data_IF_202725448634
#
_entry.id   IF_202725448634
#
_cell.length_a   1.000
_cell.length_b   1.000
_cell.length_c   1.000
_cell.angle_alpha   90.00
_cell.angle_beta   90.00
_cell.angle_gamma   90.00
#
_symmetry.space_group_name_H-M   'P 1'
#
loop_
_entity.id
_entity.type
_entity.pdbx_description
1 polymer ?
#
# COMPACT_ATOMS: atom_id res chain seq x y z
N UNK A 1 22.41 19.76 21.84
CA UNK A 1 22.73 18.81 21.75
C UNK A 1 22.53 17.55 22.08
N UNK A 2 21.07 17.13 21.63
CA UNK A 2 20.99 15.20 22.36
C UNK A 2 19.22 15.16 21.00
N UNK A 3 19.52 13.95 20.75
CA UNK A 3 18.36 13.37 19.65
C UNK A 3 19.09 13.16 18.06
N UNK A 4 19.38 11.70 18.57
CA UNK A 4 19.78 10.33 17.42
C UNK A 4 20.01 9.35 18.11
N UNK A 5 19.78 8.36 18.23
CA UNK A 5 19.57 6.76 18.72
C UNK A 5 17.81 6.44 18.61
N UNK A 6 17.02 6.47 18.57
CA UNK A 6 15.86 5.85 18.61
C UNK A 6 15.71 4.21 17.91
N UNK A 7 16.34 4.54 16.53
CA UNK A 7 16.54 2.96 15.79
C UNK A 7 17.17 1.77 16.38
N UNK A 8 18.83 2.79 17.00
CA UNK A 8 19.89 1.76 16.80
C UNK A 8 19.70 1.00 18.20
N UNK A 9 19.00 1.33 19.34
CA UNK A 9 19.09 0.71 20.88
C UNK A 9 17.93 -0.70 20.64
N UNK A 10 16.83 -0.84 19.19
CA UNK A 10 16.59 -1.70 20.01
C UNK A 10 17.03 -3.45 18.72
N UNK A 11 17.83 -2.76 17.53
CA UNK A 11 18.57 -3.63 17.34
C UNK A 11 19.62 -4.68 18.01
N UNK A 12 20.37 -3.33 18.72
CA UNK A 12 21.65 -3.93 19.88
C UNK A 12 20.52 -4.37 21.08
N UNK A 13 19.40 -4.71 21.39
CA UNK A 13 19.15 -5.38 22.35
C UNK A 13 18.84 -7.03 22.00
N UNK A 14 18.63 -7.46 20.70
CA UNK A 14 18.11 -8.43 19.94
C UNK A 14 19.41 -9.41 20.52
N UNK A 15 20.91 -9.03 19.95
CA UNK A 15 21.83 -9.89 20.59
C UNK A 15 22.48 -9.97 22.07
N UNK A 16 21.37 -10.13 23.11
CA UNK A 16 21.90 -10.19 24.43
C UNK A 16 20.76 -11.32 24.88
N UNK A 17 20.59 -12.41 24.10
CA UNK A 17 20.04 -13.58 24.62
C UNK A 17 20.52 -15.19 23.81
N UNK A 18 21.93 -15.16 23.81
CA UNK A 18 22.78 -16.70 24.71
C UNK A 18 24.12 -16.28 24.58
N UNK A 19 24.70 -16.99 25.04
CA UNK A 19 26.44 -17.24 25.68
C UNK A 19 26.74 -18.27 24.61
N UNK A 20 25.92 -19.42 23.60
CA UNK A 20 26.45 -19.57 22.22
C UNK A 20 27.00 -19.05 21.17
N UNK A 21 25.67 -17.34 21.03
CA UNK A 21 26.09 -16.80 20.07
C UNK A 21 27.19 -15.72 20.26
N UNK A 22 27.86 -15.55 21.26
CA UNK A 22 28.71 -14.77 21.27
C UNK A 22 30.36 -15.83 20.74
N UNK A 23 30.27 -16.65 20.73
CA UNK A 23 31.75 -17.69 20.62
C UNK A 23 31.40 -18.17 19.00
N UNK A 24 30.32 -17.83 18.13
CA UNK A 24 30.56 -18.44 16.56
C UNK A 24 30.86 -16.89 16.07
N UNK A 25 30.19 -16.08 16.57
CA UNK A 25 30.59 -14.01 15.98
C UNK A 25 32.00 -14.40 16.31
N UNK A 26 32.85 -14.55 17.33
CA UNK A 26 34.15 -14.74 17.54
C UNK A 26 34.63 -15.68 16.85
N UNK A 27 33.99 -16.82 16.42
CA UNK A 27 35.17 -17.71 15.66
C UNK A 27 34.75 -17.00 13.83
N UNK A 28 33.80 -16.20 13.24
CA UNK A 28 33.48 -16.15 12.14
C UNK A 28 34.21 -14.69 12.20
N UNK A 29 34.62 -14.27 12.80
CA UNK A 29 35.61 -12.73 13.15
C UNK A 29 36.86 -13.04 12.88
N UNK A 30 37.68 -14.12 13.38
CA UNK A 30 39.26 -14.88 13.33
C UNK A 30 38.79 -15.12 11.92
N UNK A 31 38.23 -16.32 11.39
CA UNK A 31 38.31 -16.85 10.17
C UNK A 31 38.20 -15.62 9.38
N UNK A 32 37.68 -14.77 9.56
CA UNK A 32 37.73 -13.76 8.27
C UNK A 32 38.70 -12.53 8.60
N UNK A 33 39.58 -12.57 9.44
CA UNK A 33 40.61 -12.02 10.35
C UNK A 33 41.26 -12.54 9.12
N UNK A 34 41.43 -14.09 9.39
CA UNK A 34 42.40 -14.75 8.92
C UNK A 34 42.44 -14.84 7.23
N UNK A 35 41.18 -15.34 6.92
CA UNK A 35 41.41 -14.70 4.95
C UNK A 35 41.58 -13.40 4.78
N UNK A 36 41.55 -12.18 5.22
CA UNK A 36 42.00 -10.99 4.81
C UNK A 36 43.90 -10.88 5.26
N UNK A 37 43.98 -11.67 6.15
CA UNK A 37 45.64 -11.95 6.18
C UNK A 37 46.21 -12.19 5.65
N UNK A 38 45.51 -13.57 4.88
CA UNK A 38 46.43 -14.19 3.95
C UNK A 38 46.17 -13.88 2.79
N UNK A 39 45.66 -12.56 1.94
CA UNK A 39 45.65 -12.07 0.89
C UNK A 39 44.81 -12.51 0.05
N UNK A 40 43.57 -13.14 0.31
CA UNK A 40 42.52 -13.14 -0.63
C UNK A 40 41.57 -12.24 -1.06
N UNK A 41 42.07 -10.97 -1.45
CA UNK A 41 41.26 -10.18 -1.80
C UNK A 41 41.73 -9.61 -3.42
N UNK A 42 41.39 -10.28 -4.35
CA UNK A 42 40.53 -9.69 -5.34
C UNK A 42 39.85 -10.90 -6.35
N UNK A 43 38.77 -10.14 -6.95
CA UNK A 43 38.48 -10.60 -8.34
C UNK A 43 36.81 -10.02 -8.31
N UNK A 44 36.25 -8.97 -8.43
CA UNK A 44 34.82 -9.11 -9.52
C UNK A 44 35.11 -9.40 -10.72
N UNK A 45 34.20 -10.01 -11.69
CA UNK A 45 34.63 -10.25 -12.74
C UNK A 45 34.24 -9.06 -13.29
N UNK A 46 35.18 -8.91 -14.86
CA UNK A 46 34.50 -7.63 -15.87
C UNK A 46 33.62 -8.37 -17.12
N UNK A 47 32.72 -7.28 -17.56
CA UNK A 47 31.95 -8.09 -18.49
C UNK A 47 33.04 -8.70 -19.83
N UNK A 48 32.72 -9.37 -20.66
CA UNK A 48 33.60 -9.92 -21.43
C UNK A 48 32.39 -9.47 -23.18
N UNK A 49 33.00 -8.21 -23.27
CA UNK A 49 32.88 -7.63 -24.85
C UNK A 49 33.35 -8.70 -25.75
N UNK A 50 32.85 -8.84 -26.33
CA UNK A 50 33.35 -9.82 -27.94
C UNK A 50 32.82 -9.21 -29.16
N UNK A 51 33.86 -8.78 -30.04
CA UNK A 51 33.84 -8.55 -31.07
C UNK A 51 34.40 -9.13 -32.27
N UNK A 52 34.07 -10.19 -32.81
CA UNK A 52 34.60 -10.50 -34.43
C UNK A 52 33.45 -10.15 -35.44
N UNK A 53 34.47 -9.68 -36.41
CA UNK A 53 33.81 -9.64 -37.77
C UNK A 53 34.17 -10.20 -38.34
N UNK A 54 33.95 -10.91 -39.66
CA UNK A 54 34.35 -12.35 -40.58
C UNK A 54 33.18 -12.56 -41.96
N UNK A 55 32.45 -12.11 -42.28
CA UNK A 55 32.26 -12.08 -43.96
C UNK A 55 31.52 -13.42 -44.51
N UNK A 56 30.97 -13.06 -45.58
CA UNK A 56 29.97 -13.78 -46.66
C UNK A 56 29.35 -15.23 -46.33
N UNK A 57 27.66 -14.85 -47.07
CA UNK A 57 27.66 -15.32 -48.24
C UNK A 57 26.39 -14.44 -48.77
N UNK A 58 26.17 -14.55 -50.46
CA UNK A 58 25.50 -13.93 -51.38
C UNK A 58 23.86 -14.64 -51.24
N UNK A 59 23.08 -13.61 -51.66
CA UNK A 59 21.86 -13.71 -52.81
C UNK A 59 20.22 -14.46 -52.44
N UNK A 60 19.25 -13.49 -52.54
CA UNK A 60 18.36 -13.02 -54.00
C UNK A 60 16.83 -13.37 -53.05
N UNK A 61 15.85 -12.05 -53.78
CA UNK A 61 14.63 -11.82 -54.54
C UNK A 61 13.45 -13.03 -53.15
N UNK A 62 12.49 -12.12 -53.86
CA UNK A 62 11.66 -11.43 -54.65
C UNK A 62 10.37 -10.93 -54.37
N UNK A 63 10.11 -10.06 -55.15
CA UNK A 63 9.28 -8.94 -55.63
C UNK A 63 7.56 -8.68 -54.56
N UNK A 64 6.88 -8.22 -54.58
CA UNK A 64 6.16 -6.76 -55.27
C UNK A 64 5.11 -7.53 -55.70
N UNK A 65 3.94 -6.36 -55.41
CA UNK A 65 3.77 -5.12 -55.75
C UNK A 65 2.34 -4.62 -55.75
N UNK A 66 1.61 -2.99 -55.06
CA UNK A 66 0.47 -2.70 -55.31
C UNK A 66 0.39 -1.51 -54.46
N UNK A 67 -0.40 -0.32 -55.11
CA UNK A 67 -0.92 1.00 -54.74
C UNK A 67 -2.50 0.90 -54.47
N UNK A 68 -2.76 2.16 -54.72
CA UNK A 68 -2.15 3.31 -54.44
C UNK A 68 -3.29 4.73 -54.00
N UNK A 69 -2.76 6.33 -53.89
CA UNK A 69 -3.25 7.48 -54.14
C UNK A 69 -3.97 7.78 -52.82
N UNK A 70 -4.06 8.88 -52.19
CA UNK A 70 -3.37 10.22 -52.71
C UNK A 70 -3.52 11.65 -52.01
N UNK A 71 -2.92 12.67 -52.04
CA UNK A 71 -2.85 13.80 -51.26
C UNK A 71 -1.81 14.37 -50.35
N UNK A 72 -1.33 15.56 -50.75
CA UNK A 72 -0.32 15.93 -50.19
C UNK A 72 -0.66 17.17 -49.66
N UNK A 73 0.14 17.73 -48.66
CA UNK A 73 0.24 19.39 -48.16
C UNK A 73 1.79 19.36 -47.92
N UNK A 74 2.84 20.13 -48.57
CA UNK A 74 4.37 20.39 -48.11
C UNK A 74 3.93 22.22 -47.43
N UNK A 75 4.48 22.71 -46.73
CA UNK A 75 5.47 23.26 -47.14
C UNK A 75 6.55 24.45 -45.37
N UNK A 76 7.91 24.00 -45.54
CA UNK A 76 8.81 24.57 -44.93
C UNK A 76 8.93 24.15 -43.09
N UNK A 77 10.86 23.47 -42.97
CA UNK A 77 10.84 23.45 -41.65
C UNK A 77 11.25 24.95 -41.42
N UNK A 78 11.73 25.80 -40.21
CA UNK A 78 12.96 26.73 -39.67
C UNK A 78 14.16 25.91 -38.70
N UNK A 79 14.93 26.27 -38.74
CA UNK A 79 16.11 25.72 -37.87
C UNK A 79 16.10 26.13 -36.56
N UNK A 80 16.68 25.68 -35.20
CA UNK A 80 15.80 25.85 -34.02
C UNK A 80 16.88 27.55 -33.61
N UNK A 81 16.30 28.51 -33.23
CA UNK A 81 16.80 29.42 -32.52
C UNK A 81 17.32 29.08 -31.13
N UNK A 82 18.37 29.63 -31.25
CA UNK A 82 19.04 29.31 -28.94
C UNK A 82 18.19 30.17 -28.59
N UNK A 83 17.54 30.53 -27.76
CA UNK A 83 16.57 30.69 -26.71
C UNK A 83 16.96 30.08 -25.31
N UNK A 84 17.38 30.72 -24.85
CA UNK A 84 17.54 29.78 -23.18
C UNK A 84 16.46 29.71 -22.44
N UNK A 85 15.68 29.59 -22.52
CA UNK A 85 14.70 29.71 -21.35
C UNK A 85 15.14 28.36 -20.68
N UNK A 86 14.90 29.27 -19.44
CA UNK A 86 14.93 28.96 -17.90
C UNK A 86 13.94 28.03 -17.13
N UNK A 87 14.34 26.65 -16.76
CA UNK A 87 13.26 25.97 -16.69
C UNK A 87 12.36 27.13 -15.62
N UNK A 88 11.53 27.08 -15.26
CA UNK A 88 10.41 27.68 -14.32
C UNK A 88 9.89 26.05 -13.77
N UNK A 89 11.37 25.64 -13.05
CA UNK A 89 10.73 24.55 -11.99
C UNK A 89 10.59 25.69 -11.00
N UNK A 90 8.97 24.84 -10.06
CA UNK A 90 8.18 25.47 -9.48
C UNK A 90 9.31 25.69 -8.04
N UNK A 91 9.92 26.76 -7.27
CA UNK A 91 10.94 26.57 -5.94
C UNK A 91 10.20 25.92 -4.89
N UNK A 92 9.64 25.82 -4.98
CA UNK A 92 8.48 25.38 -3.73
C UNK A 92 8.51 24.06 -3.27
N UNK A 93 9.71 23.31 -4.60
CA UNK A 93 9.53 21.75 -4.40
C UNK A 93 10.55 20.74 -3.64
N UNK A 94 11.59 22.01 -3.54
CA UNK A 94 12.96 21.28 -3.10
C UNK A 94 13.32 21.27 -1.48
N UNK A 95 12.95 21.69 -0.88
CA UNK A 95 12.93 21.71 0.72
C UNK A 95 12.64 20.08 1.23
N UNK A 96 13.28 19.73 2.38
CA UNK A 96 13.07 18.92 3.13
C UNK A 96 14.22 17.41 2.34
N UNK A 97 14.32 16.28 3.12
CA UNK A 97 14.48 14.97 2.58
C UNK A 97 13.44 14.19 2.31
N UNK A 98 14.00 12.38 1.95
CA UNK A 98 13.34 11.54 1.30
C UNK A 98 13.25 10.61 2.60
N UNK A 99 12.77 10.55 3.42
CA UNK A 99 12.48 9.94 4.58
C UNK A 99 12.00 8.72 4.03
N UNK A 100 12.31 7.36 4.87
CA UNK A 100 11.14 5.98 5.22
C UNK A 100 10.09 6.05 5.36
N UNK A 101 8.72 5.19 5.18
CA UNK A 101 7.16 5.74 5.99
C UNK A 101 7.61 5.18 7.12
N UNK A 102 6.98 6.04 8.80
CA UNK A 102 7.17 5.75 9.69
C UNK A 102 5.97 5.63 10.14
N UNK A 103 5.14 4.96 9.41
CA UNK A 103 3.50 4.58 9.63
C UNK A 103 2.97 4.21 8.15
N UNK A 104 2.33 3.02 7.86
CA UNK A 104 2.05 2.46 6.68
C UNK A 104 0.20 1.57 7.06
N UNK A 105 -0.45 2.29 6.03
CA UNK A 105 -2.09 1.50 6.06
C UNK A 105 -2.03 0.36 5.16
N UNK A 106 -1.14 -0.83 6.16
CA UNK A 106 -1.66 -2.30 5.69
C UNK A 106 -2.42 -2.50 4.60
N UNK A 107 -3.79 -2.15 5.21
CA UNK A 107 -5.07 -3.02 5.09
C UNK A 107 -6.12 -2.44 5.55
N UNK A 108 -7.43 -2.66 5.31
CA UNK A 108 -7.45 -3.77 4.59
C UNK A 108 -8.02 -3.67 3.11
N UNK A 109 -8.16 -3.75 2.34
CA UNK A 109 -8.63 -4.01 0.86
C UNK A 109 -10.16 -3.86 0.82
N UNK A 110 -11.01 -2.98 0.82
CA UNK A 110 -12.00 -2.49 0.65
C UNK A 110 -12.49 -1.80 2.50
N UNK A 111 -11.83 -2.03 3.12
CA UNK A 111 -12.08 -1.59 4.17
C UNK A 111 -12.47 -0.26 4.90
N UNK A 112 -11.62 0.84 4.15
CA UNK A 112 -11.82 2.14 4.10
C UNK A 112 -10.67 3.26 3.76
N UNK A 113 -9.20 2.01 3.73
CA UNK A 113 -8.25 3.02 3.63
C UNK A 113 -7.75 4.15 3.15
N UNK A 114 -8.69 4.47 1.56
CA UNK A 114 -8.03 5.62 1.12
C UNK A 114 -8.86 6.73 1.56
N UNK A 115 -10.19 6.80 2.39
CA UNK A 115 -10.63 7.78 3.07
C UNK A 115 -9.34 8.30 4.29
N UNK A 116 -9.37 7.07 5.08
CA UNK A 116 -8.40 7.41 6.15
C UNK A 116 -7.00 7.91 5.00
N UNK A 117 -6.18 7.65 4.64
CA UNK A 117 -4.90 8.89 3.90
C UNK A 117 -5.32 10.00 3.38
N UNK A 118 -6.74 10.48 2.69
CA UNK A 118 -6.99 11.36 2.81
C UNK A 118 -7.53 12.52 3.87
N UNK A 119 -8.14 11.89 4.92
CA UNK A 119 -8.37 12.64 5.74
C UNK A 119 -6.98 12.47 6.68
N UNK A 120 -6.31 11.96 6.60
CA UNK A 120 -4.77 11.99 7.76
C UNK A 120 -4.33 13.48 6.74
N UNK A 121 -4.09 13.26 5.41
CA UNK A 121 -3.46 14.15 4.63
C UNK A 121 -3.80 15.40 5.18
N UNK A 122 -4.78 16.00 5.83
CA UNK A 122 -5.16 16.84 6.06
C UNK A 122 -4.26 17.96 7.24
N UNK A 123 -3.54 16.71 8.07
CA UNK A 123 -2.74 17.49 9.41
C UNK A 123 -1.39 18.12 8.74
N UNK A 124 -0.92 19.06 9.12
CA UNK A 124 0.18 19.54 8.64
C UNK A 124 1.22 18.70 8.85
N UNK A 125 1.54 17.83 9.85
CA UNK A 125 2.79 17.11 9.58
C UNK A 125 2.16 15.99 9.26
N UNK A 126 1.55 15.47 8.39
CA UNK A 126 1.21 14.07 7.69
C UNK A 126 1.68 14.77 5.95
N UNK A 127 2.80 14.12 5.94
CA UNK A 127 3.23 13.88 4.26
C UNK A 127 2.86 11.93 3.60
N UNK A 128 1.88 12.20 2.75
CA UNK A 128 2.13 10.38 1.90
C UNK A 128 1.92 10.13 0.52
N UNK A 129 2.67 9.33 0.34
CA UNK A 129 2.56 8.51 -1.29
C UNK A 129 1.00 8.70 -2.20
N UNK A 130 0.76 9.45 -2.85
CA UNK A 130 -0.28 9.24 -3.66
C UNK A 130 -1.08 7.63 -4.41
N UNK A 131 -0.20 7.15 -4.67
CA UNK A 131 -0.65 6.36 -5.28
C UNK A 131 0.09 4.97 -4.27
N UNK A 132 -0.62 3.80 -4.52
CA UNK A 132 -0.19 2.43 -3.70
C UNK A 132 0.89 1.95 -4.35
N UNK A 133 1.99 2.21 -3.44
CA UNK A 133 3.07 1.80 -3.61
C UNK A 133 4.21 0.22 -4.26
N UNK A 134 3.20 -0.27 -3.59
CA UNK A 134 3.20 -2.15 -3.90
C UNK A 134 4.65 -2.94 -3.93
N UNK A 135 5.70 -2.23 -3.04
CA UNK A 135 6.82 -2.63 -2.58
C UNK A 135 6.97 -3.63 -1.91
N UNK A 136 6.15 -4.67 -0.85
CA UNK A 136 5.85 -5.58 -0.08
C UNK A 136 5.58 -6.46 -0.95
N UNK A 137 4.94 -6.28 -1.81
CA UNK A 137 3.84 -7.19 -2.70
C UNK A 137 4.21 -8.14 -3.57
N UNK A 138 5.02 -6.58 -4.46
CA UNK A 138 4.75 -6.91 -5.88
C UNK A 138 6.60 -6.27 -6.68
N UNK A 139 7.15 -5.24 -6.05
CA UNK A 139 8.04 -4.89 -6.60
C UNK A 139 9.26 -5.00 -5.04
N UNK A 140 9.72 -5.55 -4.43
CA UNK A 140 10.73 -5.62 -3.73
C UNK A 140 11.88 -5.79 -3.87
N UNK A 141 12.12 -6.56 -5.19
CA UNK A 141 13.40 -6.47 -5.65
C UNK A 141 13.97 -5.34 -6.71
N UNK A 142 13.11 -4.43 -6.50
CA UNK A 142 13.51 -2.79 -7.24
C UNK A 142 14.56 -1.91 -5.79
N UNK A 143 14.39 -2.70 -4.71
CA UNK A 143 15.36 -2.59 -3.52
C UNK A 143 14.64 -1.26 -2.86
N UNK A 144 15.40 -1.06 -1.84
CA UNK A 144 14.91 -0.10 -0.68
C UNK A 144 15.03 1.61 -1.09
N UNK A 145 16.39 2.01 -2.16
CA UNK A 145 16.52 3.02 -2.79
C UNK A 145 15.24 3.50 -3.53
N UNK A 146 14.91 2.52 -4.31
CA UNK A 146 13.73 2.62 -5.04
C UNK A 146 12.68 3.36 -4.40
N UNK A 147 12.31 2.23 -3.37
CA UNK A 147 10.67 3.01 -2.29
C UNK A 147 11.28 3.66 -1.88
N UNK A 148 12.03 4.47 -1.24
CA UNK A 148 12.55 5.46 -0.59
C UNK A 148 12.48 6.80 -2.03
N UNK A 149 12.68 6.39 -2.86
CA UNK A 149 12.92 7.43 -4.45
C UNK A 149 11.18 7.88 -4.59
N UNK A 150 10.22 6.61 -3.99
CA UNK A 150 8.64 7.30 -4.22
C UNK A 150 8.14 8.01 -3.13
N UNK A 151 8.47 8.33 -1.78
CA UNK A 151 8.00 9.06 -0.90
C UNK A 151 8.56 10.66 -0.89
N UNK A 152 7.46 11.40 -0.80
CA UNK A 152 7.24 12.91 -0.83
C UNK A 152 8.68 13.24 0.38
N UNK A 153 9.43 14.23 0.11
CA UNK A 153 9.92 15.53 0.86
C UNK A 153 9.04 15.85 2.45
N UNK A 154 9.84 15.36 2.86
CA UNK A 154 9.51 15.58 4.45
C UNK A 154 10.53 16.42 4.82
N UNK A 155 9.35 17.57 5.78
CA UNK A 155 10.33 18.38 7.01
C UNK A 155 10.47 17.31 8.50
N UNK A 156 11.84 18.82 8.93
CA UNK A 156 11.43 17.82 10.06
C UNK A 156 10.27 17.82 11.20
N UNK A 157 9.94 16.84 12.31
CA UNK A 157 8.69 16.56 12.75
C UNK A 157 7.65 15.81 12.07
N UNK A 158 7.94 15.92 10.62
CA UNK A 158 6.93 15.60 9.76
C UNK A 158 7.19 13.55 9.32
N UNK A 159 5.71 13.44 9.25
CA UNK A 159 5.53 11.78 9.52
C UNK A 159 5.55 11.71 7.94
N UNK A 160 6.34 10.74 7.33
CA UNK A 160 5.98 9.95 6.02
C UNK A 160 4.83 9.07 6.00
N UNK A 161 4.14 9.12 5.18
CA UNK A 161 3.08 7.60 5.03
C UNK A 161 2.86 7.10 3.73
N UNK A 162 2.64 5.81 3.59
CA UNK A 162 2.02 5.24 2.21
C UNK A 162 0.69 4.38 3.05
N UNK A 163 0.63 3.28 1.87
CA UNK A 163 -0.97 2.67 1.57
C UNK A 163 -1.29 1.96 0.90
N UNK A 164 -0.80 0.54 0.88
CA UNK A 164 -1.12 -0.44 0.50
C UNK A 164 -1.84 -1.46 0.87
N UNK A 165 -3.01 -1.79 0.66
CA UNK A 165 -4.44 -2.43 0.98
C UNK A 165 -3.98 -3.88 1.04
N UNK A 166 -3.14 -4.55 0.29
CA UNK A 166 -2.50 -5.83 0.29
C UNK A 166 -1.76 -6.45 0.97
N UNK A 167 -1.03 -5.67 2.21
CA UNK A 167 -0.18 -5.50 2.79
C UNK A 167 -0.06 -6.33 3.82
N UNK A 168 -1.69 -5.91 4.15
CA UNK A 168 -2.15 -7.13 5.38
C UNK A 168 -2.30 -8.57 5.27
N UNK A 169 -1.33 -9.02 3.73
CA UNK A 169 -0.73 -10.27 3.75
C UNK A 169 0.50 -10.03 3.84
N UNK A 170 1.22 -9.27 3.77
CA UNK A 170 2.70 -9.26 3.83
C UNK A 170 3.36 -8.46 5.33
N UNK A 171 4.31 -7.63 4.81
CA UNK A 171 5.53 -7.52 6.28
C UNK A 171 5.70 -5.78 6.45
N UNK A 172 5.83 -5.67 7.35
CA UNK A 172 6.71 -4.42 8.25
C UNK A 172 6.56 -2.86 8.76
N UNK A 173 6.47 -2.25 9.20
CA UNK A 173 6.39 -0.56 9.56
C UNK A 173 5.60 -0.92 11.03
N UNK A 174 5.71 0.70 11.33
CA UNK A 174 4.00 0.37 11.90
C UNK A 174 2.31 0.66 11.57
N UNK A 175 1.34 0.15 12.14
CA UNK A 175 0.79 -1.13 11.28
C UNK A 175 -0.62 -0.29 11.56
N UNK A 176 -1.60 0.48 10.49
CA UNK A 176 -3.07 0.49 11.02
C UNK A 176 -4.00 0.19 9.76
N UNK A 177 -4.53 -0.86 10.56
CA UNK A 177 -5.77 -1.62 9.63
C UNK A 177 -7.04 -0.95 9.66
N UNK A 178 -7.09 -0.66 8.54
CA UNK A 178 -8.77 -0.17 8.30
C UNK A 178 -9.97 -1.21 7.97
N UNK A 179 -9.97 -1.94 8.97
CA UNK A 179 -10.75 -3.10 9.13
C UNK A 179 -12.60 -2.58 8.84
N UNK A 180 -13.48 -3.53 8.72
CA UNK A 180 -15.16 -3.47 8.29
C UNK A 180 -15.38 -4.77 8.64
N UNK A 181 -16.89 -4.98 8.17
CA UNK A 181 -17.93 -5.82 8.11
C UNK A 181 -17.48 -7.05 6.88
N UNK A 182 -16.67 -8.21 7.50
CA UNK A 182 -16.23 -9.09 6.55
C UNK A 182 -17.29 -9.29 5.12
N UNK A 183 -18.42 -9.54 5.94
CA UNK A 183 -19.44 -9.95 4.47
C UNK A 183 -19.56 -8.87 3.49
N UNK A 184 -19.95 -7.29 4.37
CA UNK A 184 -20.01 -5.93 3.64
C UNK A 184 -18.54 -5.43 2.43
N UNK A 185 -17.64 -5.87 2.98
CA UNK A 185 -16.56 -6.15 2.65
C UNK A 185 -15.96 -7.25 1.27
N UNK A 186 -16.13 -8.31 1.75
CA UNK A 186 -16.34 -9.30 0.47
C UNK A 186 -17.68 -8.67 -0.68
N UNK A 187 -18.61 -8.62 -0.46
CA UNK A 187 -19.66 -7.90 -1.27
C UNK A 187 -18.93 -6.36 -2.03
N UNK A 188 -17.96 -5.78 -1.14
CA UNK A 188 -17.46 -4.73 -1.87
C UNK A 188 -16.40 -4.47 -2.92
N UNK A 189 -15.76 -6.20 -2.27
CA UNK A 189 -14.38 -6.41 -3.26
C UNK A 189 -15.06 -7.03 -4.37
N UNK A 190 -16.13 -7.52 -4.65
CA UNK A 190 -16.90 -8.64 -5.20
C UNK A 190 -17.33 -7.38 -6.38
N UNK A 191 -18.25 -6.40 -5.53
CA UNK A 191 -18.65 -5.09 -6.47
C UNK A 191 -17.56 -4.91 -7.63
N UNK A 192 -16.34 -4.51 -7.35
CA UNK A 192 -15.41 -3.92 -7.87
C UNK A 192 -14.37 -4.61 -9.08
N UNK A 193 -14.49 -5.90 -8.45
CA UNK A 193 -14.54 -6.93 -10.16
C UNK A 193 -15.22 -6.98 -10.75
N UNK A 194 -16.82 -7.01 -10.15
CA UNK A 194 -18.09 -6.95 -11.45
C UNK A 194 -17.64 -5.52 -12.14
N UNK A 195 -17.47 -4.68 -11.67
CA UNK A 195 -17.19 -3.12 -12.33
C UNK A 195 -15.90 -3.47 -13.67
N UNK A 196 -15.65 -4.33 -13.75
CA UNK A 196 -14.20 -4.63 -14.17
C UNK A 196 -13.90 -5.76 -15.31
N UNK A 197 -14.72 -6.79 -14.87
CA UNK A 197 -15.09 -7.45 -15.61
C UNK A 197 -16.76 -7.84 -15.67
N UNK A 198 -17.66 -7.77 -16.64
CA UNK A 198 -18.88 -7.78 -16.73
C UNK A 198 -19.58 -9.38 -16.56
N UNK A 199 -18.63 -10.16 -17.38
CA UNK A 199 -19.02 -11.56 -17.07
C UNK A 199 -18.47 -12.16 -16.31
N UNK A 200 -18.19 -11.93 -14.92
CA UNK A 200 -18.14 -12.60 -13.26
C UNK A 200 -18.82 -13.34 -12.99
N UNK A 201 -18.92 -14.58 -12.47
CA UNK A 201 -20.40 -15.32 -12.17
C UNK A 201 -20.56 -14.67 -11.07
N UNK A 202 -21.78 -15.00 -10.77
CA UNK A 202 -22.42 -14.67 -9.47
C UNK A 202 -21.90 -14.55 -7.95
N UNK A 203 -22.42 -13.43 -7.23
CA UNK A 203 -21.53 -13.49 -5.43
C UNK A 203 -21.37 -14.97 -5.32
N UNK A 204 -22.86 -15.52 -4.78
CA UNK A 204 -23.06 -16.86 -4.35
C UNK A 204 -22.02 -17.67 -5.27
N UNK A 205 -21.79 -17.87 -6.66
CA UNK A 205 -21.43 -18.98 -7.33
C UNK A 205 -19.82 -19.09 -7.00
N UNK A 206 -19.49 -17.81 -6.83
CA UNK A 206 -17.97 -17.88 -5.66
C UNK A 206 -17.56 -17.85 -4.71
N UNK A 207 -18.74 -17.44 -3.42
CA UNK A 207 -18.39 -17.60 -2.04
C UNK A 207 -19.00 -18.79 -1.31
N UNK A 208 -19.75 -20.09 -2.30
CA UNK A 208 -19.74 -21.27 -1.92
C UNK A 208 -18.70 -22.73 -3.13
N UNK A 209 -18.00 -23.34 -2.10
CA UNK A 209 -17.71 -24.39 -3.05
C UNK A 209 -18.63 -25.47 -2.96
N UNK A 210 -19.59 -25.56 -2.63
CA UNK A 210 -20.61 -26.19 -3.11
C UNK A 210 -21.94 -25.54 -2.45
N UNK A 211 -23.01 -25.04 -3.21
CA UNK A 211 -24.01 -24.62 -2.89
C UNK A 211 -24.95 -24.96 -2.41
N UNK A 212 -25.27 -26.45 -2.49
CA UNK A 212 -26.23 -27.37 -1.80
C UNK A 212 -25.96 -27.50 -0.62
N UNK A 213 -24.79 -27.57 -0.26
CA UNK A 213 -23.67 -28.03 1.23
C UNK A 213 -24.14 -26.63 2.36
N UNK A 214 -23.98 -25.65 1.43
CA UNK A 214 -23.32 -24.20 1.81
C UNK A 214 -21.93 -24.07 2.19
N UNK A 215 -21.07 -24.96 1.71
CA UNK A 215 -19.75 -24.93 2.31
C UNK A 215 -19.17 -23.56 1.75
N UNK A 216 -18.81 -22.72 2.70
CA UNK A 216 -18.18 -21.47 2.11
C UNK A 216 -16.59 -21.86 1.11
N UNK A 217 -16.20 -21.34 -0.07
CA UNK A 217 -15.10 -21.39 -0.26
C UNK A 217 -14.08 -20.25 -0.01
N UNK A 218 -13.53 -20.75 1.23
CA UNK A 218 -12.12 -19.83 1.49
C UNK A 218 -11.01 -19.54 0.72
N UNK A 219 -11.05 -20.29 -0.39
CA UNK A 219 -10.05 -20.21 -1.66
C UNK A 219 -10.35 -19.00 -2.69
N UNK A 220 -11.78 -18.57 -2.42
CA UNK A 220 -12.12 -16.95 -2.82
C UNK A 220 -10.94 -16.37 -2.35
N UNK A 221 -10.76 -14.91 -3.00
CA UNK A 221 -9.96 -13.86 -2.01
C UNK A 221 -10.25 -13.11 -1.24
N UNK A 222 -11.91 -13.21 -1.88
CA UNK A 222 -13.05 -11.82 -1.41
C UNK A 222 -13.50 -12.80 0.12
N UNK A 223 -13.57 -13.96 0.08
CA UNK A 223 -14.01 -14.53 1.74
C UNK A 223 -12.29 -14.63 2.58
N UNK A 224 -11.16 -15.09 1.88
CA UNK A 224 -9.40 -14.73 2.44
C UNK A 224 -9.62 -13.67 3.24
N UNK A 225 -9.58 -12.94 2.23
CA UNK A 225 -9.25 -11.45 3.23
C UNK A 225 -10.29 -11.08 4.51
N UNK A 226 -11.19 -11.29 4.52
CA UNK A 226 -11.84 -11.61 5.58
C UNK A 226 -11.98 -12.00 6.90
N UNK A 227 -10.92 -13.08 6.99
CA UNK A 227 -10.55 -13.55 8.20
C UNK A 227 -9.21 -13.25 8.69
N UNK A 228 -9.73 -11.96 9.55
CA UNK A 228 -8.83 -11.19 10.19
C UNK A 228 -8.19 -11.78 10.57
N UNK A 229 -8.62 -12.29 12.16
CA UNK A 229 -7.39 -13.19 12.80
C UNK A 229 -6.43 -13.52 12.41
N UNK A 230 -6.70 -14.51 11.20
CA UNK A 230 -6.07 -15.52 10.76
C UNK A 230 -4.51 -14.44 10.31
N UNK A 231 -4.92 -13.87 9.74
CA UNK A 231 -3.92 -12.43 9.18
C UNK A 231 -3.34 -11.58 9.92
N UNK A 232 -3.73 -11.33 11.10
CA UNK A 232 -3.02 -11.02 12.58
C UNK A 232 -2.36 -11.94 13.52
N UNK A 233 -2.66 -13.32 13.52
CA UNK A 233 -1.76 -13.95 13.61
C UNK A 233 -0.14 -14.31 12.94
N UNK A 234 -0.54 -13.86 11.60
CA UNK A 234 0.74 -14.04 10.71
C UNK A 234 1.61 -12.93 11.30
N UNK A 235 1.15 -11.69 11.28
CA UNK A 235 1.36 -10.63 11.72
C UNK A 235 1.94 -10.61 12.90
N UNK A 236 1.61 -10.69 14.20
CA UNK A 236 2.22 -11.01 15.37
C UNK A 236 3.25 -11.75 15.55
N UNK A 237 3.49 -12.50 14.61
CA UNK A 237 4.86 -13.02 14.41
C UNK A 237 5.92 -11.94 14.65
N UNK A 238 6.35 -11.08 13.86
CA UNK A 238 7.17 -10.04 13.45
C UNK A 238 7.09 -8.92 14.13
N UNK A 239 5.29 -8.24 14.50
CA UNK A 239 5.47 -7.06 15.67
C UNK A 239 4.71 -7.05 16.73
N UNK A 240 5.22 -6.96 17.72
CA UNK A 240 3.90 -6.63 18.77
C UNK A 240 2.64 -5.94 18.40
N UNK A 241 1.39 -6.26 19.12
CA UNK A 241 -0.08 -5.94 19.38
C UNK A 241 0.40 -4.25 19.20
N UNK A 242 1.09 -3.84 20.09
CA UNK A 242 1.15 -1.91 20.65
C UNK A 242 1.73 -1.70 18.51
N UNK A 243 2.15 -2.27 17.94
CA UNK A 243 2.81 -2.09 16.70
C UNK A 243 1.22 -1.97 15.67
N UNK A 244 0.04 -1.64 16.10
CA UNK A 244 -1.34 -1.81 15.49
C UNK A 244 -2.28 -1.03 16.20
N UNK A 245 -2.79 -0.40 14.92
CA UNK A 245 -4.13 0.30 15.44
C UNK A 245 -5.27 -0.16 14.41
N UNK A 246 -6.33 -0.35 14.88
CA UNK A 246 -7.51 -0.79 14.17
C UNK A 246 -8.55 0.14 14.14
N UNK A 247 -8.61 0.63 12.80
CA UNK A 247 -9.65 1.77 12.46
C UNK A 247 -11.22 1.21 12.04
N UNK A 248 -12.47 1.34 12.44
CA UNK A 248 -13.50 1.12 11.93
C UNK A 248 -13.96 1.83 11.01
N UNK A 249 -13.99 0.86 9.80
CA UNK A 249 -14.54 1.66 8.16
C UNK A 249 -16.08 2.12 8.51
N UNK A 250 -16.49 1.57 9.35
CA UNK A 250 -17.95 1.75 9.63
C UNK A 250 -18.18 3.35 10.06
N UNK A 251 -17.46 3.02 11.71
CA UNK A 251 -17.34 4.52 12.59
C UNK A 251 -16.27 5.55 11.83
N UNK A 252 -15.72 4.81 10.78
CA UNK A 252 -14.84 6.05 9.64
C UNK A 252 -15.49 7.06 8.82
N UNK A 253 -17.12 6.28 8.76
CA UNK A 253 -18.01 6.58 7.59
C UNK A 253 -19.23 7.56 8.61
N UNK A 254 -19.41 6.82 9.79
CA UNK A 254 -20.55 7.74 10.45
C UNK A 254 -20.01 8.75 11.76
N UNK A 255 -18.85 8.60 12.19
CA UNK A 255 -18.25 9.39 13.26
C UNK A 255 -16.38 9.58 12.76
N UNK A 256 -16.11 10.29 11.36
CA UNK A 256 -14.89 10.39 10.99
C UNK A 256 -13.99 11.12 11.88
N UNK A 257 -14.84 11.76 12.85
CA UNK A 257 -13.45 12.70 13.51
C UNK A 257 -12.84 11.92 15.03
N UNK A 258 -14.10 11.24 15.66
CA UNK A 258 -13.26 10.22 16.42
C UNK A 258 -12.57 9.06 15.74
N UNK A 259 -12.27 8.68 14.90
CA UNK A 259 -11.51 7.61 14.33
C UNK A 259 -10.51 8.23 13.84
N UNK A 260 -10.61 9.47 13.52
CA UNK A 260 -9.25 10.50 13.31
C UNK A 260 -8.58 10.90 14.56
N UNK A 261 -8.97 10.98 15.36
CA UNK A 261 -8.85 11.29 17.19
C UNK A 261 -7.48 10.53 17.61
N UNK A 262 -8.72 8.98 17.83
CA UNK A 262 -7.49 7.62 17.71
C UNK A 262 -6.02 7.53 17.08
N UNK A 263 -6.07 7.75 15.55
CA UNK A 263 -4.90 7.63 14.78
C UNK A 263 -3.96 9.01 14.89
N UNK A 264 -4.37 10.01 15.14
CA UNK A 264 -3.85 11.18 15.44
C UNK A 264 -2.64 10.48 16.82
N UNK A 265 -3.86 9.78 17.62
CA UNK A 265 -2.90 9.83 19.20
C UNK A 265 -2.26 8.71 18.73
N UNK A 266 -2.21 7.93 18.25
CA UNK A 266 -1.60 6.42 17.85
C UNK A 266 -0.21 6.79 16.91
N UNK A 267 -0.28 8.09 16.21
CA UNK A 267 0.79 8.86 15.33
C UNK A 267 1.54 9.24 16.36
N UNK A 268 1.09 9.83 17.22
CA UNK A 268 2.18 11.13 18.28
C UNK A 268 1.95 12.20 17.66
N UNK A 269 0.43 12.56 17.32
CA UNK A 269 0.61 13.69 16.21
C UNK A 269 -0.54 14.47 17.22
N UNK A 270 -0.46 15.59 17.37
CA UNK A 270 -1.55 16.89 17.90
C UNK A 270 -3.06 16.03 16.99
N UNK A 271 -3.90 16.35 18.00
CA UNK A 271 -5.46 16.48 17.49
C UNK A 271 -5.89 17.59 16.79
N UNK A 272 -5.48 17.86 15.62
CA UNK A 272 -5.47 19.11 14.45
C UNK A 272 -6.76 18.41 13.66
N UNK A 273 -7.11 17.42 13.08
CA UNK A 273 -8.12 17.03 12.12
C UNK A 273 -9.41 16.38 13.28
N UNK A 274 -10.71 17.33 13.29
CA UNK A 274 -11.77 17.34 13.89
C UNK A 274 -13.13 17.28 12.67
N UNK A 275 -14.13 17.03 13.79
CA UNK A 275 -15.29 17.78 12.86
C UNK A 275 -15.36 18.24 12.02
N UNK A 276 -14.67 19.83 12.44
CA UNK A 276 -14.81 21.32 11.41
C UNK A 276 -14.13 20.82 10.35
N UNK A 277 -13.58 19.48 9.83
CA UNK A 277 -13.01 19.37 8.74
C UNK A 277 -13.88 18.52 7.70
N UNK A 278 -15.01 18.14 8.33
CA UNK A 278 -16.19 17.49 7.74
C UNK A 278 -17.34 17.45 7.48
N UNK A 279 -18.00 17.12 6.74
CA UNK A 279 -19.48 17.28 6.10
C UNK A 279 -19.93 16.05 5.77
N UNK A 280 -21.04 15.35 6.02
CA UNK A 280 -21.68 14.60 5.30
C UNK A 280 -22.73 14.82 3.88
N UNK A 281 -22.05 14.42 2.99
CA UNK A 281 -22.85 14.12 1.69
C UNK A 281 -23.69 13.02 1.83
N UNK A 282 -25.18 13.70 1.70
CA UNK A 282 -26.23 12.59 1.89
C UNK A 282 -26.72 12.07 0.86
N UNK A 283 -26.70 12.88 -0.87
CA UNK A 283 -26.64 12.47 -2.28
C UNK A 283 -25.19 11.59 -2.42
N UNK A 284 -24.00 11.73 -1.67
CA UNK A 284 -22.98 10.49 -1.56
C UNK A 284 -23.19 9.31 -0.54
N UNK A 285 -24.10 9.36 0.25
CA UNK A 285 -24.05 8.65 1.34
C UNK A 285 -23.00 8.60 2.19
N UNK A 286 -21.88 9.31 2.37
CA UNK A 286 -20.76 9.15 2.75
C UNK A 286 -20.04 10.59 3.16
N UNK A 287 -19.08 10.58 4.24
CA UNK A 287 -18.89 11.97 4.25
C UNK A 287 -17.58 12.41 4.09
N UNK A 288 -17.10 13.44 3.30
CA UNK A 288 -16.38 14.16 2.54
C UNK A 288 -15.50 15.82 3.41
N UNK A 289 -14.74 16.09 2.89
CA UNK A 289 -13.87 16.92 3.22
C UNK A 289 -14.31 18.24 3.13
N UNK A 290 -14.68 19.31 4.26
CA UNK A 290 -14.63 20.53 3.87
C UNK A 290 -14.35 21.35 3.33
N UNK A 291 -14.48 22.42 2.71
CA UNK A 291 -13.00 23.38 1.66
C UNK A 291 -11.99 24.13 3.19
N UNK A 292 -10.79 23.73 2.87
CA UNK A 292 -9.94 24.92 3.50
C UNK A 292 -10.30 26.33 3.17
N UNK A 293 -10.33 26.84 4.05
CA UNK A 293 -9.90 28.79 3.60
C UNK A 293 -9.20 28.63 2.43
N UNK A 294 -9.67 29.45 1.09
CA UNK A 294 -9.18 29.79 -0.08
C UNK A 294 -9.23 28.75 -0.74
N UNK A 295 -10.06 27.49 -0.79
CA UNK A 295 -10.16 26.94 -1.52
C UNK A 295 -11.73 26.62 -2.83
N UNK A 296 -11.47 26.83 -3.80
CA UNK A 296 -12.76 26.62 -4.32
C UNK A 296 -13.76 25.61 -4.33
N UNK A 297 -13.19 24.62 -3.82
CA UNK A 297 -14.53 23.26 -4.51
C UNK A 297 -14.67 22.08 -2.88
N UNK A 298 -15.45 21.56 -2.66
CA UNK A 298 -15.24 20.92 -1.23
C UNK A 298 -14.53 19.54 -2.01
N UNK A 299 -14.07 17.96 -0.90
CA UNK A 299 -13.14 17.23 -1.44
C UNK A 299 -14.25 16.08 -1.16
N UNK A 300 -14.73 15.54 -1.98
CA UNK A 300 -15.80 13.86 -2.06
C UNK A 300 -14.73 13.01 -2.09
N UNK A 301 -14.16 12.10 -1.90
CA UNK A 301 -13.97 10.84 -2.72
C UNK A 301 -14.55 10.70 -3.90
N UNK A 302 -13.68 10.34 -4.88
CA UNK A 302 -14.22 9.93 -6.69
C UNK A 302 -15.18 8.83 -6.86
N UNK A 303 -16.25 8.64 -7.67
CA UNK A 303 -16.67 7.94 -8.08
C UNK A 303 -16.79 6.12 -7.60
N UNK A 304 -15.28 6.23 -7.82
CA UNK A 304 -14.44 4.43 -7.27
C UNK A 304 -14.74 4.70 -5.88
N UNK A 305 -15.07 4.71 -5.10
CA UNK A 305 -15.48 4.93 -3.84
C UNK A 305 -16.78 5.14 -3.09
N UNK A 306 -18.06 4.37 -2.37
CA UNK A 306 -19.07 4.14 -2.33
C UNK A 306 -19.95 3.67 -3.68
N UNK A 307 -19.16 2.90 -4.35
CA UNK A 307 -20.40 1.75 -5.27
C UNK A 307 -21.63 1.31 -4.68
N UNK A 308 -22.88 1.52 -5.49
CA UNK A 308 -23.93 0.83 -5.01
C UNK A 308 -23.11 -0.82 -5.64
N UNK A 309 -23.69 -1.44 -4.37
CA UNK A 309 -23.44 -3.17 -4.08
C UNK A 309 -24.72 -3.80 -5.12
N UNK A 310 -24.73 -5.17 -5.67
CA UNK A 310 -25.81 -5.70 -6.21
C UNK A 310 -26.32 -6.43 -5.17
N UNK A 311 -27.09 -7.00 -5.36
CA UNK A 311 -28.46 -7.37 -4.78
C UNK A 311 -27.60 -8.80 -4.60
N UNK A 312 -27.71 -8.83 -3.34
CA UNK A 312 -27.09 -10.59 -2.66
C UNK A 312 -28.21 -11.21 -2.07
N UNK A 313 -28.72 -12.61 -2.23
CA UNK A 313 -29.44 -13.00 -1.52
C UNK A 313 -29.14 -13.10 -0.14
N UNK A 314 -30.44 -13.20 0.93
CA UNK A 314 -30.17 -13.09 2.40
C UNK A 314 -29.65 -13.86 3.06
N UNK A 315 -29.98 -15.62 2.35
CA UNK A 315 -29.57 -16.44 3.10
C UNK A 315 -28.23 -16.86 2.98
N UNK A 316 -27.61 -16.09 1.65
CA UNK A 316 -26.18 -16.09 1.01
C UNK A 316 -25.43 -15.09 1.91
N UNK A 317 -26.14 -14.05 2.64
CA UNK A 317 -25.44 -13.27 3.66
C UNK A 317 -25.18 -13.47 4.83
N UNK A 318 -26.31 -14.46 5.31
CA UNK A 318 -26.56 -15.04 6.62
C UNK A 318 -24.94 -16.01 6.87
N UNK A 319 -25.92 -17.24 6.26
CA UNK A 319 -24.02 -18.71 5.96
C UNK A 319 -23.02 -17.53 5.95
N UNK A 320 -22.44 -16.27 5.59
CA UNK A 320 -21.21 -16.19 5.35
C UNK A 320 -21.05 -14.94 6.76
N UNK A 321 -22.36 -14.39 7.13
CA UNK A 321 -22.15 -13.91 8.68
C UNK A 321 -22.12 -15.31 10.01
N UNK A 322 -22.45 -16.22 9.75
CA UNK A 322 -22.20 -17.48 10.12
C UNK A 322 -21.26 -18.09 10.56
N UNK A 323 -20.07 -18.20 9.41
CA UNK A 323 -18.76 -18.44 8.62
C UNK A 323 -18.07 -17.31 9.23
N UNK A 324 -18.08 -16.33 9.29
CA UNK A 324 -16.93 -15.71 10.16
C UNK A 324 -17.25 -15.11 11.33
N UNK A 325 -18.73 -15.37 11.73
CA UNK A 325 -18.66 -15.26 13.47
C UNK A 325 -17.72 -15.63 14.20
N UNK A 326 -17.37 -16.87 14.26
CA UNK A 326 -15.99 -17.47 15.17
C UNK A 326 -14.59 -16.70 14.73
N UNK A 327 -14.58 -15.69 13.58
CA UNK A 327 -13.29 -15.51 13.40
C UNK A 327 -13.29 -14.12 14.15
N UNK A 328 -14.86 -13.39 13.44
CA UNK A 328 -14.51 -11.98 14.26
C UNK A 328 -14.64 -12.25 15.66
N UNK A 329 -15.66 -12.95 16.74
CA UNK A 329 -15.20 -12.70 17.65
C UNK A 329 -13.72 -13.25 18.70
N UNK A 330 -12.80 -13.98 17.59
CA UNK A 330 -11.52 -14.00 17.88
C UNK A 330 -10.45 -13.15 17.42
N UNK A 331 -10.75 -12.09 16.37
CA UNK A 331 -10.41 -11.22 16.22
C UNK A 331 -10.46 -9.84 17.04
N UNK A 332 -11.44 -10.29 18.02
CA UNK A 332 -12.10 -9.16 18.99
C UNK A 332 -11.23 -9.30 20.57
N UNK A 333 -11.27 -10.38 20.48
CA UNK A 333 -10.38 -10.98 21.29
C UNK A 333 -9.02 -10.52 21.49
N UNK A 334 -8.44 -10.81 20.51
CA UNK A 334 -6.84 -10.57 19.68
C UNK A 334 -6.56 -9.04 20.03
N UNK A 335 -7.90 -8.37 19.45
CA UNK A 335 -7.37 -6.36 19.66
C UNK A 335 -7.83 -6.00 20.75
N UNK A 336 -8.47 -6.24 21.17
CA UNK A 336 -9.61 -5.77 22.60
C UNK A 336 -10.37 -4.96 22.16
N UNK A 337 -10.83 -4.87 21.17
CA UNK A 337 -11.81 -4.14 20.39
C UNK A 337 -13.22 -4.88 19.72
N UNK A 338 -14.18 -4.66 20.29
CA UNK A 338 -15.64 -5.24 19.70
C UNK A 338 -16.11 -4.09 18.32
N UNK A 339 -16.48 -4.79 16.91
CA UNK A 339 -16.51 -3.82 15.91
C UNK A 339 -18.02 -4.18 15.70
N UNK A 340 -18.96 -5.20 16.44
CA UNK A 340 -20.40 -5.06 16.09
C UNK A 340 -20.41 -6.17 14.99
N UNK A 341 -20.17 -6.82 14.44
CA UNK A 341 -20.43 -7.94 13.15
C UNK A 341 -20.48 -9.43 13.38
N UNK A 342 -20.60 -9.58 14.86
CA UNK A 342 -20.64 -10.80 15.25
C UNK A 342 -21.64 -11.41 15.13
#
# INVERSE_FOLDING_TARGET
FRGSSGFCVIMARFLRSSKLSVFFTMILVFTYLFYCLNGFCDSLPRPVYDHHQGNHLQNKLQDGHGGPYNASSLVRGRAPDTGTQANNISIANSFGTKKFPQAIIIGVKKGGTRALLEFLRIHPDVRAVGAEPHFFDRFYDRGLEWYRSLMPRTLEGQITMEKTPSYFITKEAPLIVVVRDPVTRAVSDYTQTLTKSPGLPSFQNLAFRNSTTGLIDTSWSAVRIGIYAKHLENWLRYFPMSGFLFVSGERLVTDPAAEMGRVQDFLGLKRVVTDKHFYFNQTKGFPCLKKPEGSSRPRCLGKSKGRPHPQIPTDVLLRLREFYRPFNLKFYQMTGQDFGWG
#
